data_IF_746448658106
#
_entry.id   IF_746448658106
#
_cell.length_a   1.000
_cell.length_b   1.000
_cell.length_c   1.000
_cell.angle_alpha   90.00
_cell.angle_beta   90.00
_cell.angle_gamma   90.00
#
_symmetry.space_group_name_H-M   'P 1'
#
loop_
_entity.id
_entity.type
_entity.pdbx_description
1 polymer ?
#
# COMPACT_ATOMS: atom_id res chain seq x y z
N UNK A 1 -26.55 -69.41 -15.72
CA UNK A 1 -24.80 -68.10 -16.14
C UNK A 1 -25.54 -66.60 -15.26
N UNK A 2 -25.10 -66.33 -14.07
CA UNK A 2 -25.10 -65.70 -13.49
C UNK A 2 -23.84 -64.11 -13.79
N UNK A 3 -24.53 -63.45 -14.02
CA UNK A 3 -23.40 -61.97 -14.35
C UNK A 3 -22.88 -61.73 -13.19
N UNK A 4 -21.96 -61.49 -12.90
CA UNK A 4 -21.19 -61.11 -11.52
C UNK A 4 -21.90 -59.33 -11.68
N UNK A 5 -21.98 -59.24 -10.48
CA UNK A 5 -22.67 -57.73 -9.96
C UNK A 5 -20.94 -57.10 -9.56
N UNK A 6 -20.60 -55.88 -10.64
CA UNK A 6 -19.67 -55.48 -9.44
C UNK A 6 -20.22 -53.84 -9.41
N UNK A 7 -20.13 -53.63 -7.97
CA UNK A 7 -20.27 -52.60 -7.58
C UNK A 7 -19.05 -51.77 -7.22
N UNK A 8 -18.93 -50.86 -7.79
CA UNK A 8 -18.03 -49.45 -7.21
C UNK A 8 -18.49 -48.19 -7.68
N UNK A 9 -19.27 -47.72 -6.46
CA UNK A 9 -19.84 -45.98 -6.86
C UNK A 9 -19.07 -45.34 -5.63
N UNK A 10 -17.93 -45.33 -5.49
CA UNK A 10 -17.78 -44.35 -4.59
C UNK A 10 -18.18 -42.79 -5.20
N UNK A 11 -18.99 -42.53 -4.41
CA UNK A 11 -19.78 -41.14 -4.52
C UNK A 11 -19.22 -39.75 -4.84
N UNK A 12 -19.06 -39.06 -6.10
CA UNK A 12 -18.06 -37.86 -5.88
C UNK A 12 -18.53 -37.08 -4.68
N UNK A 13 -17.19 -36.82 -4.22
CA UNK A 13 -17.53 -35.36 -3.00
C UNK A 13 -17.48 -34.23 -3.68
N UNK A 14 -18.62 -33.28 -3.79
CA UNK A 14 -18.65 -32.54 -4.36
C UNK A 14 -17.95 -31.13 -4.28
N UNK A 15 -17.50 -30.35 -5.24
CA UNK A 15 -16.20 -29.59 -4.87
C UNK A 15 -16.98 -28.28 -3.85
N UNK A 16 -18.26 -28.08 -3.57
CA UNK A 16 -18.69 -27.58 -2.56
C UNK A 16 -18.55 -27.68 -0.75
N UNK A 17 -18.18 -29.29 -1.07
CA UNK A 17 -17.95 -30.43 0.60
C UNK A 17 -16.51 -30.31 0.62
N UNK A 18 -15.77 -30.26 -0.62
CA UNK A 18 -14.05 -29.66 -0.91
C UNK A 18 -13.81 -28.78 -0.18
N UNK A 19 -14.60 -27.54 -0.69
CA UNK A 19 -14.00 -26.30 0.27
C UNK A 19 -14.52 -26.47 1.64
N UNK A 20 -15.81 -26.28 2.06
CA UNK A 20 -16.12 -26.72 3.19
C UNK A 20 -15.18 -27.42 4.43
N UNK A 21 -14.36 -29.12 3.53
CA UNK A 21 -13.37 -29.46 4.76
C UNK A 21 -12.52 -28.60 4.61
N UNK A 22 -11.65 -28.03 3.54
CA UNK A 22 -10.89 -27.46 3.79
C UNK A 22 -10.72 -26.39 4.28
N UNK A 23 -11.99 -25.39 4.23
CA UNK A 23 -12.23 -24.15 5.27
C UNK A 23 -12.01 -24.96 6.75
N UNK A 24 -12.97 -26.55 7.24
CA UNK A 24 -12.69 -26.82 8.54
C UNK A 24 -11.45 -27.32 9.04
N UNK A 25 -10.63 -28.34 7.75
CA UNK A 25 -9.24 -28.09 8.43
C UNK A 25 -8.21 -27.04 8.55
N UNK A 26 -8.07 -25.99 7.61
CA UNK A 26 -7.66 -24.92 7.79
C UNK A 26 -7.70 -24.02 9.19
N UNK A 27 -9.29 -23.94 9.72
CA UNK A 27 -9.67 -23.66 11.25
C UNK A 27 -9.28 -24.51 12.19
N UNK A 28 -8.64 -25.93 12.06
CA UNK A 28 -8.31 -26.73 13.12
C UNK A 28 -9.29 -27.33 13.82
N UNK A 29 -10.31 -27.85 12.77
CA UNK A 29 -11.68 -28.68 12.79
C UNK A 29 -11.37 -30.05 12.82
N UNK A 30 -11.43 -30.94 14.18
CA UNK A 30 -10.57 -32.74 13.54
C UNK A 30 -12.15 -32.88 12.70
N UNK A 31 -11.25 -33.61 11.67
CA UNK A 31 -12.57 -34.49 10.64
C UNK A 31 -13.78 -35.21 11.24
N UNK A 32 -13.39 -35.75 12.33
CA UNK A 32 -14.85 -36.46 12.94
C UNK A 32 -15.86 -35.60 13.30
N UNK A 33 -15.54 -33.83 13.35
CA UNK A 33 -16.60 -33.33 13.90
C UNK A 33 -17.06 -32.31 12.53
N UNK A 34 -16.60 -32.98 11.73
CA UNK A 34 -16.78 -31.65 10.73
C UNK A 34 -18.43 -32.03 10.57
N UNK A 35 -18.94 -32.84 10.24
CA UNK A 35 -20.64 -32.76 10.27
C UNK A 35 -21.31 -32.33 11.44
N UNK A 36 -21.02 -32.42 12.79
CA UNK A 36 -21.41 -31.76 13.80
C UNK A 36 -21.08 -30.49 13.49
N UNK A 37 -19.99 -29.41 13.15
CA UNK A 37 -19.88 -28.37 12.76
C UNK A 37 -21.11 -27.80 11.80
N UNK A 38 -20.92 -28.82 10.75
CA UNK A 38 -21.65 -28.41 9.38
C UNK A 38 -23.39 -28.16 10.01
N UNK A 39 -24.14 -28.82 10.64
CA UNK A 39 -25.30 -29.30 11.05
C UNK A 39 -25.10 -27.98 12.51
N UNK A 40 -24.51 -27.63 13.13
CA UNK A 40 -24.56 -26.51 13.70
C UNK A 40 -24.71 -25.09 13.36
N UNK A 41 -23.90 -25.29 12.89
CA UNK A 41 -23.68 -23.69 11.79
C UNK A 41 -24.91 -23.30 10.61
N UNK A 42 -25.35 -24.88 10.23
CA UNK A 42 -26.49 -24.63 9.16
C UNK A 42 -27.88 -24.64 9.96
N UNK A 43 -28.08 -25.03 11.39
CA UNK A 43 -29.40 -25.43 12.05
C UNK A 43 -29.82 -26.81 11.14
N UNK A 44 -29.23 -27.33 10.64
CA UNK A 44 -29.96 -28.72 10.07
C UNK A 44 -29.50 -29.83 10.84
N UNK A 45 -30.66 -31.03 10.60
CA UNK A 45 -30.66 -31.92 11.25
C UNK A 45 -28.94 -33.16 11.33
N UNK A 46 -29.00 -34.00 11.98
CA UNK A 46 -27.00 -34.70 11.99
C UNK A 46 -27.13 -35.19 10.65
N UNK A 47 -28.42 -36.19 10.09
CA UNK A 47 -28.30 -36.91 8.92
C UNK A 47 -28.17 -35.74 7.61
N UNK A 48 -28.61 -34.71 7.78
CA UNK A 48 -28.56 -33.70 6.59
C UNK A 48 -27.28 -33.19 6.60
N UNK A 49 -26.61 -32.95 7.58
CA UNK A 49 -25.17 -32.24 7.73
C UNK A 49 -24.41 -33.01 7.57
N UNK A 50 -24.19 -34.48 7.84
CA UNK A 50 -23.36 -35.82 7.65
C UNK A 50 -23.73 -35.86 5.88
N UNK A 51 -24.97 -35.62 5.37
CA UNK A 51 -24.95 -35.55 3.65
C UNK A 51 -24.64 -34.75 2.95
N UNK A 52 -24.46 -33.37 3.41
CA UNK A 52 -24.09 -32.03 2.66
C UNK A 52 -22.18 -32.84 2.83
N UNK A 53 -21.95 -33.40 2.84
CA UNK A 53 -20.06 -33.69 3.42
C UNK A 53 -20.18 -34.96 2.32
N UNK A 54 -20.73 -35.93 2.49
CA UNK A 54 -20.80 -36.88 2.07
C UNK A 54 -21.38 -37.53 1.16
N UNK A 55 -22.42 -37.07 0.35
CA UNK A 55 -23.21 -37.13 -0.65
C UNK A 55 -23.21 -36.20 -1.82
N UNK A 56 -23.46 -36.37 -2.80
CA UNK A 56 -23.51 -35.32 -3.90
C UNK A 56 -24.93 -34.80 -4.04
N UNK A 57 -24.55 -33.66 -2.28
CA UNK A 57 -25.74 -33.34 -1.96
C UNK A 57 -25.51 -31.08 -2.35
N UNK A 58 -26.37 -30.85 -3.07
CA UNK A 58 -26.76 -29.75 -3.36
C UNK A 58 -26.59 -28.54 -2.19
N UNK A 59 -25.54 -27.33 -2.20
CA UNK A 59 -25.12 -26.25 -1.07
C UNK A 59 -25.67 -25.40 -2.07
N UNK A 60 -26.59 -24.28 -1.46
CA UNK A 60 -26.74 -23.03 -0.99
C UNK A 60 -25.60 -22.40 -0.80
N UNK A 61 -25.65 -20.93 -1.76
CA UNK A 61 -24.51 -19.60 -1.71
C UNK A 61 -24.57 -19.37 -0.39
N UNK A 62 -25.45 -19.21 0.03
CA UNK A 62 -25.92 -18.80 1.32
C UNK A 62 -25.47 -19.34 2.85
N UNK A 63 -25.48 -20.84 2.39
CA UNK A 63 -24.89 -21.87 3.73
C UNK A 63 -23.73 -22.08 3.34
N UNK A 64 -23.10 -21.51 2.34
CA UNK A 64 -21.57 -21.70 2.21
C UNK A 64 -21.41 -20.37 2.37
N UNK A 65 -21.82 -18.90 2.26
CA UNK A 65 -21.61 -17.80 3.08
C UNK A 65 -21.53 -17.73 4.71
N UNK A 66 -22.69 -18.32 5.32
CA UNK A 66 -23.10 -18.58 6.62
C UNK A 66 -22.12 -19.23 6.87
N UNK A 67 -21.33 -20.55 6.86
CA UNK A 67 -19.66 -21.20 7.45
C UNK A 67 -18.46 -20.53 6.99
N UNK A 68 -18.35 -19.57 6.02
CA UNK A 68 -17.08 -18.89 6.14
C UNK A 68 -17.17 -17.98 6.97
N UNK A 69 -18.05 -17.12 7.12
CA UNK A 69 -18.33 -15.89 8.32
C UNK A 69 -18.17 -16.65 9.54
N UNK A 70 -18.42 -17.40 9.70
CA UNK A 70 -18.56 -17.94 11.25
C UNK A 70 -17.22 -18.87 11.77
N UNK A 71 -15.76 -18.33 10.78
CA UNK A 71 -14.87 -18.62 10.92
C UNK A 71 -13.95 -17.38 10.50
N UNK A 72 -14.41 -16.07 10.01
CA UNK A 72 -13.78 -14.76 9.67
C UNK A 72 -13.59 -14.67 8.28
N UNK A 73 -13.65 -15.70 7.63
CA UNK A 73 -13.93 -15.71 6.16
C UNK A 73 -14.84 -15.40 5.27
N UNK A 74 -14.66 -15.05 3.65
CA UNK A 74 -14.94 -14.19 3.10
C UNK A 74 -15.72 -15.78 1.78
N UNK A 75 -16.75 -16.22 1.40
CA UNK A 75 -17.30 -16.74 0.43
C UNK A 75 -16.07 -17.15 -0.64
N UNK A 76 -15.43 -16.03 -0.68
CA UNK A 76 -14.29 -16.06 -1.67
C UNK A 76 -12.84 -16.56 -1.45
N UNK A 77 -12.73 -16.49 -0.25
CA UNK A 77 -11.85 -17.35 0.87
C UNK A 77 -12.00 -18.54 0.95
N UNK A 78 -13.31 -19.04 0.55
CA UNK A 78 -13.82 -20.45 1.40
C UNK A 78 -13.24 -21.22 -0.18
N UNK A 79 -14.00 -20.29 -1.27
CA UNK A 79 -14.17 -21.13 -2.05
C UNK A 79 -12.66 -21.30 -2.90
N UNK A 80 -11.83 -20.49 -2.85
CA UNK A 80 -10.08 -20.60 -3.13
C UNK A 80 -9.55 -21.36 -2.47
N UNK A 81 -9.89 -22.20 -2.44
CA UNK A 81 -9.77 -24.09 -2.03
C UNK A 81 -8.09 -23.93 -1.13
N UNK A 82 -7.82 -23.09 -0.36
CA UNK A 82 -6.30 -22.73 0.64
C UNK A 82 -5.42 -22.13 -0.28
N UNK A 83 -5.83 -21.33 -1.74
CA UNK A 83 -4.78 -20.65 -1.66
C UNK A 83 -4.12 -19.37 -0.96
N UNK A 84 -4.72 -19.57 0.14
CA UNK A 84 -4.80 -18.49 0.82
C UNK A 84 -2.73 -17.77 1.44
N UNK A 85 -1.91 -18.79 1.33
CA UNK A 85 -1.18 -18.94 2.20
C UNK A 85 0.35 -18.64 0.68
N UNK A 86 0.15 -18.60 -0.26
CA UNK A 86 1.23 -17.95 -1.44
C UNK A 86 1.55 -16.48 -2.08
N UNK A 87 0.38 -15.69 -1.28
CA UNK A 87 0.51 -14.22 -1.35
C UNK A 87 1.11 -13.44 -0.53
N UNK A 88 2.50 -12.71 -1.16
CA UNK A 88 3.54 -11.73 -0.33
C UNK A 88 3.42 -10.60 -0.88
N UNK A 89 3.56 -9.30 -0.02
CA UNK A 89 3.25 -7.64 -0.40
C UNK A 89 5.24 -8.25 -1.16
N UNK A 90 5.17 -6.93 -2.24
CA UNK A 90 5.89 -6.76 -3.23
C UNK A 90 5.91 -5.04 -3.82
N UNK A 91 6.85 -4.62 -4.46
CA UNK A 91 7.04 -3.49 -4.84
C UNK A 91 6.84 -3.68 -6.25
N UNK A 92 6.29 -2.87 -7.40
CA UNK A 92 7.03 -3.01 -8.79
C UNK A 92 7.05 -1.36 -9.39
N UNK A 93 8.00 -1.17 -9.67
CA UNK A 93 8.68 0.07 -10.61
C UNK A 93 7.84 0.41 -11.97
N UNK A 94 7.05 1.42 -11.81
CA UNK A 94 6.29 1.87 -12.87
C UNK A 94 7.60 2.99 -13.46
N UNK A 95 8.71 2.82 -14.22
CA UNK A 95 9.01 4.32 -14.67
C UNK A 95 9.79 4.60 -13.28
N UNK A 96 9.33 5.97 -12.51
CA UNK A 96 10.24 6.57 -11.54
C UNK A 96 8.93 6.35 -10.39
N UNK A 97 7.84 5.70 -10.66
CA UNK A 97 7.09 5.21 -9.27
C UNK A 97 7.13 4.12 -9.10
N UNK A 98 7.17 4.15 -7.60
CA UNK A 98 7.30 2.67 -6.74
C UNK A 98 5.77 2.03 -6.15
N UNK A 99 4.92 1.22 -6.91
CA UNK A 99 4.15 1.06 -6.48
C UNK A 99 3.69 -0.13 -5.69
N UNK A 100 3.38 -0.27 -4.86
CA UNK A 100 2.86 -1.33 -3.54
C UNK A 100 1.97 -2.13 -4.12
N UNK A 101 2.09 -4.16 -4.13
CA UNK A 101 1.60 -4.53 -4.83
C UNK A 101 1.26 -5.94 -4.00
N UNK A 102 0.90 -6.96 -4.60
CA UNK A 102 0.49 -7.88 -3.74
C UNK A 102 0.80 -9.27 -4.72
N UNK A 103 1.30 -10.40 -4.94
CA UNK A 103 1.64 -11.26 -5.66
C UNK A 103 1.26 -13.05 -5.30
N UNK A 104 0.88 -13.79 -5.55
CA UNK A 104 1.09 -15.09 -5.71
C UNK A 104 1.98 -15.63 -5.89
N UNK A 105 2.95 -16.11 -5.75
CA UNK A 105 4.16 -16.65 -6.00
C UNK A 105 4.64 -18.03 -6.39
N UNK A 106 5.35 -18.40 -7.93
CA UNK A 106 4.89 -19.79 -8.19
C UNK A 106 6.51 -20.23 -8.33
N UNK A 107 6.47 -21.17 -8.67
CA UNK A 107 7.91 -21.91 -8.44
C UNK A 107 9.41 -21.04 -8.85
N UNK A 108 10.35 -21.25 -8.27
CA UNK A 108 11.88 -21.02 -8.48
C UNK A 108 11.81 -21.27 -9.78
N UNK A 109 12.36 -20.19 -10.96
CA UNK A 109 12.60 -19.90 -12.26
C UNK A 109 14.02 -19.73 -12.50
N UNK A 110 14.94 -20.64 -12.77
CA UNK A 110 16.28 -20.63 -13.50
C UNK A 110 16.80 -19.49 -14.91
N UNK A 111 15.32 -19.57 -15.94
CA UNK A 111 15.61 -18.99 -16.77
C UNK A 111 13.95 -18.56 -17.07
N UNK A 112 14.49 -17.35 -16.86
CA UNK A 112 12.61 -16.81 -17.58
C UNK A 112 12.35 -16.58 -18.80
N UNK A 113 11.51 -16.22 -19.40
CA UNK A 113 11.16 -15.69 -20.79
C UNK A 113 11.16 -14.27 -20.78
N UNK A 114 12.42 -13.53 -21.97
CA UNK A 114 12.49 -12.23 -21.70
C UNK A 114 11.16 -11.00 -22.11
N UNK A 115 10.92 -10.51 -21.30
CA UNK A 115 9.87 -9.56 -20.93
C UNK A 115 8.89 -10.42 -20.10
N UNK A 116 9.20 -11.41 -19.77
CA UNK A 116 7.91 -12.15 -18.19
C UNK A 116 8.08 -11.11 -16.95
N UNK A 117 7.59 -11.09 -16.27
CA UNK A 117 7.55 -10.80 -14.74
C UNK A 117 7.98 -11.78 -14.10
N UNK A 118 8.95 -11.33 -12.67
CA UNK A 118 9.21 -12.72 -12.19
C UNK A 118 9.36 -11.67 -11.22
N UNK A 119 9.39 -12.37 -9.58
CA UNK A 119 9.57 -11.72 -8.30
C UNK A 119 11.10 -12.36 -7.87
N UNK A 120 11.68 -11.35 -7.14
CA UNK A 120 12.79 -11.39 -6.88
C UNK A 120 13.33 -10.69 -5.36
N UNK A 121 13.77 -11.35 -4.09
CA UNK A 121 14.24 -10.56 -3.28
C UNK A 121 15.08 -9.66 -3.45
N UNK A 122 15.07 -8.42 -2.81
CA UNK A 122 15.95 -7.69 -3.19
C UNK A 122 16.66 -6.10 -2.08
N UNK A 123 17.39 -6.62 -1.31
CA UNK A 123 17.53 -5.97 -0.05
C UNK A 123 15.93 -5.80 0.99
N UNK A 124 16.03 -7.29 1.21
CA UNK A 124 14.64 -7.74 1.80
C UNK A 124 13.59 -7.55 1.54
N UNK A 125 13.19 -6.85 0.39
CA UNK A 125 12.03 -6.38 -0.40
C UNK A 125 12.02 -7.50 -1.23
N UNK A 126 10.16 -8.27 -1.30
CA UNK A 126 10.16 -8.44 -2.73
C UNK A 126 9.44 -7.57 -3.88
N UNK A 127 10.21 -7.83 -5.01
CA UNK A 127 9.88 -6.84 -5.73
C UNK A 127 9.64 -7.78 -7.40
N UNK A 128 8.61 -7.26 -8.07
CA UNK A 128 8.13 -7.18 -9.36
C UNK A 128 9.16 -6.72 -10.48
N UNK A 129 9.83 -7.59 -11.54
CA UNK A 129 10.98 -6.68 -12.09
C UNK A 129 10.79 -7.83 -13.70
N UNK A 130 10.74 -7.16 -14.93
CA UNK A 130 10.80 -7.94 -15.73
C UNK A 130 12.10 -8.87 -15.87
N UNK A 131 11.94 -10.38 -16.41
CA UNK A 131 13.58 -11.11 -16.35
C UNK A 131 14.20 -10.71 -17.34
N UNK A 132 15.43 -10.62 -16.58
CA UNK A 132 16.86 -10.44 -17.16
C UNK A 132 17.14 -11.84 -17.57
N UNK A 133 17.75 -11.64 -18.43
CA UNK A 133 18.34 -13.66 -19.23
C UNK A 133 19.44 -13.93 -17.70
N UNK A 134 20.61 -12.80 -17.07
CA UNK A 134 21.09 -13.33 -16.10
C UNK A 134 20.75 -12.76 -14.79
N UNK A 135 19.90 -13.37 -13.97
CA UNK A 135 19.26 -13.27 -12.62
C UNK A 135 20.33 -13.48 -11.60
N UNK A 136 21.26 -12.18 -11.12
CA UNK A 136 22.49 -12.46 -10.05
C UNK A 136 21.33 -13.02 -8.39
N UNK A 137 19.74 -12.65 -8.55
CA UNK A 137 19.08 -13.22 -7.64
C UNK A 137 18.30 -14.37 -8.00
N UNK A 138 18.13 -15.28 -7.52
CA UNK A 138 16.73 -16.17 -7.50
C UNK A 138 15.63 -15.68 -7.08
N UNK A 139 14.78 -15.97 -8.91
CA UNK A 139 13.71 -15.32 -8.87
C UNK A 139 12.78 -16.50 -8.72
N UNK A 140 11.48 -15.89 -9.05
CA UNK A 140 10.08 -16.60 -9.23
C UNK A 140 8.99 -16.28 -9.74
N UNK A 141 8.35 -17.18 -10.53
CA UNK A 141 7.19 -17.09 -11.55
C UNK A 141 6.26 -15.71 -10.61
N UNK A 142 5.85 -15.24 -11.15
CA UNK A 142 4.29 -14.78 -10.55
C UNK A 142 3.33 -15.11 -11.25
N UNK A 143 2.16 -16.00 -10.43
CA UNK A 143 0.97 -16.91 -10.38
C UNK A 143 -0.20 -15.34 -10.85
N UNK A 144 0.34 -14.47 -9.95
CA UNK A 144 -0.95 -13.77 -9.79
C UNK A 144 -0.22 -12.20 -9.37
N UNK A 145 -0.73 -11.37 -9.78
CA UNK A 145 -0.42 -10.32 -9.61
C UNK A 145 -1.15 -8.98 -9.25
N UNK A 146 -1.75 -8.54 -8.22
CA UNK A 146 -2.45 -7.23 -7.76
C UNK A 146 -1.48 -6.40 -7.63
N UNK A 147 -2.17 -5.27 -8.25
CA UNK A 147 -1.75 -4.13 -7.47
C UNK A 147 -3.05 -3.07 -7.36
N UNK A 148 -2.88 -3.17 -6.01
CA UNK A 148 -3.85 -1.97 -5.19
C UNK A 148 -3.40 -0.68 -5.05
N UNK A 149 -3.16 -0.56 -6.54
CA UNK A 149 -3.10 1.29 -6.55
C UNK A 149 -4.06 2.08 -5.74
N UNK A 150 -3.31 2.25 -4.25
CA UNK A 150 -3.96 3.36 -3.37
C UNK A 150 -4.53 4.74 -4.28
N UNK A 151 -5.74 4.94 -4.60
CA UNK A 151 -5.67 6.16 -4.86
C UNK A 151 -6.53 6.75 -3.59
N UNK A 152 -6.20 6.12 -1.93
CA UNK A 152 -6.17 6.73 -0.74
C UNK A 152 -5.50 8.02 -1.16
N UNK A 153 -5.94 8.94 -1.36
CA UNK A 153 -5.75 10.17 -1.18
C UNK A 153 -4.41 10.72 -1.74
N UNK A 154 -4.27 11.64 -2.95
CA UNK A 154 -3.10 12.14 -3.50
C UNK A 154 -2.70 13.06 -2.26
N UNK A 155 -1.69 12.79 -1.32
CA UNK A 155 -1.01 13.69 -0.74
C UNK A 155 -1.08 15.17 -0.90
N UNK A 156 -2.20 16.00 0.10
CA UNK A 156 -2.10 17.19 -0.39
C UNK A 156 -0.81 17.91 0.07
N UNK A 157 -0.06 18.40 -0.74
CA UNK A 157 0.99 19.31 -0.28
C UNK A 157 1.07 20.94 -0.34
N UNK A 158 1.11 21.44 0.58
CA UNK A 158 1.77 22.79 0.23
C UNK A 158 2.72 23.26 -0.16
N UNK A 159 2.73 24.29 -1.08
CA UNK A 159 3.77 24.82 -1.84
C UNK A 159 3.98 26.76 -2.01
N UNK A 160 5.25 26.85 -0.79
CA UNK A 160 4.90 28.11 -0.42
C UNK A 160 6.76 28.47 -1.47
N UNK A 161 6.34 30.05 -2.13
CA UNK A 161 7.36 30.04 -3.01
C UNK A 161 6.93 31.84 -3.00
N UNK A 162 7.59 32.89 -2.66
CA UNK A 162 7.22 34.18 -2.90
C UNK A 162 7.65 34.62 -4.62
N UNK A 163 8.36 33.63 -5.63
CA UNK A 163 8.23 33.13 -6.71
C UNK A 163 7.44 32.56 -7.66
N UNK A 164 6.43 32.70 -8.24
CA UNK A 164 5.34 32.16 -8.88
C UNK A 164 6.03 31.08 -10.20
N UNK A 165 6.78 31.46 -10.54
CA UNK A 165 7.71 30.88 -11.56
C UNK A 165 8.14 29.43 -10.82
N UNK A 166 9.21 29.65 -9.68
CA UNK A 166 9.40 28.71 -8.70
C UNK A 166 8.25 28.02 -7.91
N UNK A 167 7.37 28.71 -7.52
CA UNK A 167 6.18 27.87 -6.96
C UNK A 167 5.83 26.58 -7.93
N UNK A 168 5.10 27.11 -9.37
CA UNK A 168 4.81 26.49 -9.89
C UNK A 168 5.49 25.25 -10.62
N UNK A 169 6.92 25.32 -10.55
CA UNK A 169 8.06 24.15 -11.08
C UNK A 169 8.08 23.23 -9.85
N UNK A 170 7.91 23.59 -9.14
CA UNK A 170 7.68 22.53 -8.11
C UNK A 170 6.27 22.00 -7.70
N UNK A 171 5.54 22.76 -8.43
CA UNK A 171 4.20 21.88 -8.44
C UNK A 171 3.83 20.84 -9.25
N UNK A 172 4.71 21.51 -10.48
CA UNK A 172 3.98 20.58 -11.63
C UNK A 172 5.29 19.07 -11.79
N UNK A 173 6.27 18.96 -10.57
CA UNK A 173 7.32 17.73 -10.09
C UNK A 173 6.66 17.26 -9.19
N UNK A 174 5.50 17.58 -8.52
CA UNK A 174 5.06 17.27 -7.08
C UNK A 174 3.30 16.47 -7.62
N UNK A 175 3.43 16.89 -8.64
CA UNK A 175 1.92 16.34 -9.99
C UNK A 175 2.47 15.17 -10.19
N UNK A 176 3.38 15.33 -11.21
CA UNK A 176 3.77 14.59 -11.49
C UNK A 176 4.98 12.90 -11.12
N UNK A 177 4.63 13.41 -9.85
CA UNK A 177 5.38 12.76 -8.42
C UNK A 177 4.22 11.90 -8.25
N UNK A 178 2.78 12.49 -8.27
CA UNK A 178 2.02 11.68 -8.33
C UNK A 178 1.24 11.94 -6.78
N UNK A 179 1.29 13.52 -6.38
CA UNK A 179 0.99 14.26 -5.36
C UNK A 179 -0.08 15.15 -5.79
N UNK A 180 -1.13 15.82 -4.43
CA UNK A 180 -1.96 17.15 -4.84
C UNK A 180 -1.37 18.45 -4.24
N UNK A 181 -0.17 18.84 -4.98
CA UNK A 181 0.51 20.27 -4.81
C UNK A 181 -1.06 21.43 -4.55
N UNK A 182 -0.73 22.16 -3.61
CA UNK A 182 -1.64 23.74 -3.71
C UNK A 182 -0.60 24.48 -3.61
N UNK A 183 -0.48 25.37 -4.71
CA UNK A 183 0.68 26.46 -5.21
C UNK A 183 0.21 28.17 -4.13
N UNK A 184 1.42 28.40 -3.25
CA UNK A 184 1.03 29.49 -2.44
C UNK A 184 1.76 30.43 -3.27
N UNK A 185 1.70 31.82 -2.80
CA UNK A 185 3.15 33.09 -3.02
C UNK A 185 2.88 33.91 -1.92
N UNK A 186 1.61 33.51 -0.90
CA UNK A 186 2.17 34.27 0.30
C UNK A 186 1.78 33.48 1.52
N UNK A 187 2.30 34.21 2.70
CA UNK A 187 2.28 33.15 4.09
C UNK A 187 0.85 33.29 4.44
N UNK A 188 -0.08 34.67 4.38
CA UNK A 188 -1.07 34.87 4.80
C UNK A 188 -2.05 33.35 4.10
N UNK A 189 -1.67 33.45 2.77
CA UNK A 189 -3.32 32.59 1.85
C UNK A 189 -2.59 31.27 2.56
N UNK A 190 -1.71 30.77 2.93
CA UNK A 190 -1.07 29.45 3.12
C UNK A 190 -1.58 29.27 4.56
N UNK A 191 -1.59 30.40 5.40
CA UNK A 191 -2.02 30.11 6.52
C UNK A 191 -3.59 30.27 6.73
N UNK A 192 -4.17 30.80 5.86
CA UNK A 192 -5.51 30.71 6.22
C UNK A 192 -5.87 29.38 5.46
N UNK A 193 -5.48 28.61 4.24
CA UNK A 193 -5.49 27.42 4.07
C UNK A 193 -5.30 26.21 4.90
N UNK A 194 -4.50 26.31 5.87
CA UNK A 194 -3.66 25.25 6.47
C UNK A 194 -4.91 25.05 7.51
N UNK A 195 -5.36 26.26 8.34
CA UNK A 195 -6.35 26.22 9.09
C UNK A 195 -7.96 26.08 8.54
N UNK A 196 -8.31 25.60 7.55
CA UNK A 196 -9.32 25.57 6.84
C UNK A 196 -9.50 23.69 6.43
N UNK A 197 -7.91 23.80 6.02
CA UNK A 197 -8.31 22.65 5.99
C UNK A 197 -7.03 21.86 5.74
N UNK A 198 -6.38 20.03 6.33
CA UNK A 198 -5.37 19.91 6.37
C UNK A 198 -4.72 19.61 5.18
N UNK A 199 -3.23 19.73 5.11
CA UNK A 199 -1.98 19.16 4.19
C UNK A 199 -1.26 18.10 5.12
N UNK A 200 -1.10 17.07 3.92
CA UNK A 200 -0.19 15.91 4.14
C UNK A 200 1.10 16.34 4.52
N UNK A 201 1.51 17.57 3.89
CA UNK A 201 2.88 17.89 3.97
C UNK A 201 3.06 19.26 3.50
N UNK A 202 4.37 20.04 3.38
CA UNK A 202 4.53 21.16 3.24
C UNK A 202 6.39 21.19 2.29
N UNK A 203 5.87 22.25 1.63
CA UNK A 203 7.76 22.39 0.53
C UNK A 203 7.48 24.09 0.78
N UNK A 204 8.33 24.84 1.53
CA UNK A 204 8.44 26.30 1.96
C UNK A 204 9.93 27.04 2.14
N UNK A 205 9.47 28.03 1.22
CA UNK A 205 10.63 28.61 0.85
C UNK A 205 10.83 29.56 2.59
N UNK A 206 12.05 29.67 2.67
CA UNK A 206 12.63 30.08 4.15
C UNK A 206 12.00 31.68 4.54
N UNK A 207 12.59 32.37 3.15
CA UNK A 207 12.22 33.74 3.14
C UNK A 207 11.60 34.00 1.92
N UNK A 208 10.52 34.57 2.58
CA UNK A 208 9.75 35.49 1.85
C UNK A 208 9.51 37.45 1.26
N UNK A 209 10.18 37.87 0.03
CA UNK A 209 10.06 39.04 -0.36
C UNK A 209 8.44 40.00 -0.75
N UNK A 210 8.05 40.43 -0.08
CA UNK A 210 7.08 41.14 -0.45
C UNK A 210 6.88 42.72 0.28
N UNK A 211 6.80 43.31 -0.66
CA UNK A 211 6.93 44.97 -1.04
C UNK A 211 8.42 45.36 -0.70
N UNK A 212 9.40 44.60 -0.36
CA UNK A 212 10.42 45.18 -0.09
C UNK A 212 10.93 44.86 1.62
N UNK A 213 9.67 43.90 1.70
CA UNK A 213 10.47 43.97 3.45
C UNK A 213 10.78 41.90 3.36
N UNK A 214 11.70 41.63 4.17
CA UNK A 214 11.92 40.10 4.49
C UNK A 214 10.56 39.61 5.64
N UNK A 215 10.46 38.19 5.08
CA UNK A 215 9.31 37.95 6.19
C UNK A 215 9.54 36.39 5.90
N UNK A 216 9.88 35.46 7.36
CA UNK A 216 10.65 33.85 7.45
C UNK A 216 9.06 33.20 7.69
N UNK A 217 9.37 31.94 6.88
CA UNK A 217 8.02 30.92 7.00
C UNK A 217 8.43 30.49 8.80
N UNK A 218 8.80 31.30 9.29
CA UNK A 218 8.92 30.35 11.00
C UNK A 218 7.94 30.46 12.04
N UNK A 219 6.83 30.97 11.70
CA UNK A 219 6.03 31.38 12.40
C UNK A 219 5.06 30.80 11.75
N UNK A 220 4.56 29.97 10.74
CA UNK A 220 3.82 28.94 10.02
C UNK A 220 4.41 27.81 10.28
N UNK A 221 5.39 27.52 10.38
CA UNK A 221 6.28 25.98 10.66
C UNK A 221 5.90 25.46 12.54
N UNK A 222 6.07 26.87 13.43
CA UNK A 222 5.53 26.69 14.49
C UNK A 222 4.13 26.57 14.50
N UNK A 223 3.35 26.71 13.91
CA UNK A 223 2.10 26.68 13.47
C UNK A 223 1.66 25.10 13.59
N UNK A 224 2.14 25.07 12.33
CA UNK A 224 1.93 23.50 12.32
C UNK A 224 2.32 22.57 13.05
N UNK A 225 3.86 22.68 13.65
CA UNK A 225 4.18 21.77 14.63
C UNK A 225 3.33 21.86 15.66
N UNK A 226 2.43 23.06 16.11
CA UNK A 226 1.85 22.95 17.52
C UNK A 226 0.40 22.07 17.21
N UNK A 227 -0.17 21.64 15.93
CA UNK A 227 -1.10 21.55 15.06
C UNK A 227 -0.67 19.81 15.01
N UNK A 228 0.33 19.15 14.49
CA UNK A 228 0.98 18.19 14.06
C UNK A 228 2.63 18.13 14.02
N UNK A 229 2.70 17.68 15.23
CA UNK A 229 4.20 17.07 15.65
C UNK A 229 4.84 16.06 14.21
N UNK A 230 4.11 16.05 13.51
CA UNK A 230 5.35 15.06 12.76
C UNK A 230 4.87 15.43 11.48
N UNK A 231 3.80 16.20 11.09
CA UNK A 231 3.90 16.73 9.86
C UNK A 231 5.34 16.87 8.72
N UNK A 232 5.95 15.94 7.70
CA UNK A 232 6.30 16.47 6.86
C UNK A 232 6.64 18.27 6.31
N UNK A 233 7.54 18.48 6.71
CA UNK A 233 7.76 19.95 5.87
C UNK A 233 9.60 20.06 5.79
N UNK A 234 9.54 20.27 4.12
CA UNK A 234 10.53 20.54 3.73
C UNK A 234 11.11 22.12 3.79
N UNK A 235 12.30 22.71 3.93
CA UNK A 235 12.55 24.41 3.82
C UNK A 235 13.16 24.70 2.64
N UNK A 236 13.34 25.23 2.29
CA UNK A 236 14.47 25.73 0.69
C UNK A 236 14.80 27.30 1.42
N UNK A 237 15.88 27.50 0.91
CA UNK A 237 17.05 28.83 1.30
C UNK A 237 17.39 29.39 -0.04
N UNK A 238 17.70 29.95 -0.19
CA UNK A 238 18.92 30.76 -1.24
C UNK A 238 20.04 31.68 -0.15
N UNK A 239 19.82 31.58 0.50
CA UNK A 239 21.20 32.65 1.52
C UNK A 239 21.99 31.96 2.45
N UNK A 240 22.65 30.95 2.52
CA UNK A 240 22.97 29.88 3.20
C UNK A 240 24.69 30.49 2.44
N UNK A 241 24.95 30.95 1.57
CA UNK A 241 25.69 31.72 0.80
C UNK A 241 25.99 33.20 0.95
N UNK A 242 25.00 34.13 0.86
CA UNK A 242 25.10 35.25 1.53
C UNK A 242 25.24 35.75 2.87
N UNK A 243 25.16 35.21 3.84
CA UNK A 243 25.31 35.44 5.25
C UNK A 243 24.19 36.62 5.64
N UNK A 244 23.50 37.13 4.78
CA UNK A 244 22.30 38.06 5.25
C UNK A 244 21.00 37.38 5.48
N UNK A 245 21.07 36.29 6.13
CA UNK A 245 19.77 35.44 6.50
C UNK A 245 20.37 35.19 7.87
N UNK A 246 19.66 34.90 9.00
CA UNK A 246 20.09 34.78 10.10
C UNK A 246 20.10 33.56 10.63
N UNK A 247 21.56 33.26 10.37
CA UNK A 247 22.28 31.51 10.92
C UNK A 247 21.49 30.57 11.83
N UNK A 248 21.86 31.68 12.89
CA UNK A 248 21.19 31.60 13.94
C UNK A 248 19.78 31.03 14.44
N UNK A 249 19.17 31.79 13.44
CA UNK A 249 17.41 31.45 13.65
C UNK A 249 17.37 30.10 12.77
N UNK A 250 18.06 30.28 11.64
CA UNK A 250 17.32 28.85 10.59
C UNK A 250 18.39 27.62 11.76
N UNK A 251 19.53 27.83 12.22
CA UNK A 251 20.27 26.58 12.98
C UNK A 251 18.93 26.08 14.60
N UNK A 252 18.90 27.41 15.27
CA UNK A 252 17.59 27.09 16.32
C UNK A 252 16.46 26.48 15.38
N UNK A 253 15.90 26.58 14.31
CA UNK A 253 13.95 26.19 14.42
C UNK A 253 14.93 24.61 13.36
N UNK A 254 16.28 24.33 12.93
CA UNK A 254 16.69 23.07 12.65
C UNK A 254 16.79 22.39 13.85
N UNK A 255 17.52 22.70 14.51
CA UNK A 255 17.46 21.67 16.44
C UNK A 255 16.16 21.89 16.54
N UNK A 256 15.12 22.67 16.83
CA UNK A 256 13.84 22.63 17.62
C UNK A 256 12.88 21.70 16.86
N UNK A 257 12.67 21.53 15.45
CA UNK A 257 12.14 21.73 14.76
C UNK A 257 12.41 20.20 13.71
N UNK A 258 13.49 19.82 13.61
CA UNK A 258 13.71 18.39 13.01
C UNK A 258 13.66 18.87 11.32
N UNK A 259 13.71 19.88 10.78
CA UNK A 259 13.20 20.20 9.26
C UNK A 259 14.53 19.60 8.84
N UNK A 260 13.90 18.90 7.12
CA UNK A 260 15.01 18.85 6.12
C UNK A 260 14.73 19.89 5.39
N UNK A 261 16.34 20.18 5.25
CA UNK A 261 16.78 21.71 4.39
C UNK A 261 17.38 21.35 3.53
N UNK A 262 16.99 22.50 1.98
CA UNK A 262 17.60 22.39 1.00
C UNK A 262 17.80 23.98 0.31
N UNK A 263 19.33 23.87 -0.03
CA UNK A 263 19.39 25.25 -0.67
C UNK A 263 19.10 24.83 -2.56
N UNK A 264 18.32 26.67 -2.46
CA UNK A 264 18.31 26.74 -3.76
C UNK A 264 19.91 27.42 -4.84
N UNK A 265 19.67 26.79 -6.03
CA UNK A 265 18.36 26.43 -6.73
C UNK A 265 18.45 24.71 -6.59
N UNK A 266 17.37 23.77 -5.38
CA UNK A 266 17.26 22.73 -5.22
C UNK A 266 16.96 21.80 -6.28
N UNK A 267 17.30 20.09 -6.45
CA UNK A 267 17.03 19.65 -7.13
C UNK A 267 15.43 19.08 -6.60
N UNK A 268 14.76 19.47 -7.68
CA UNK A 268 13.29 18.81 -7.39
C UNK A 268 13.49 17.39 -7.26
N UNK A 269 13.94 16.51 -8.23
CA UNK A 269 13.72 15.09 -7.67
C UNK A 269 14.27 14.53 -6.08
N UNK A 270 15.22 15.40 -5.97
CA UNK A 270 15.60 15.29 -3.79
C UNK A 270 14.17 15.93 -3.40
N UNK A 271 13.80 16.76 -3.57
CA UNK A 271 12.72 17.31 -2.61
C UNK A 271 11.36 16.30 -2.64
N UNK A 272 11.24 15.68 -4.02
CA UNK A 272 10.06 14.88 -3.84
C UNK A 272 10.31 13.47 -3.28
N UNK A 273 11.71 12.87 -3.54
CA UNK A 273 11.98 11.62 -2.56
C UNK A 273 11.78 11.95 -1.09
N UNK A 274 12.72 13.31 -1.07
CA UNK A 274 12.58 13.58 0.81
C UNK A 274 11.31 13.30 1.33
N UNK A 275 10.32 14.40 0.37
CA UNK A 275 8.87 14.00 0.82
C UNK A 275 8.20 12.97 1.38
N UNK A 276 8.43 12.05 -0.06
CA UNK A 276 7.75 10.91 -0.24
C UNK A 276 8.22 9.97 1.20
N UNK A 277 9.56 10.04 1.21
CA UNK A 277 10.69 9.58 2.43
C UNK A 277 9.83 9.75 3.73
N UNK A 278 9.65 10.89 4.00
CA UNK A 278 8.91 11.54 5.35
C UNK A 278 7.20 11.04 5.65
N UNK A 279 6.64 10.94 4.41
CA UNK A 279 5.62 11.13 4.62
C UNK A 279 5.36 9.16 4.72
N UNK A 280 6.09 8.17 4.44
CA UNK A 280 6.04 6.67 4.43
C UNK A 280 7.14 6.88 6.29
N UNK A 281 6.91 7.43 7.00
CA UNK A 281 7.82 7.55 7.92
C UNK A 281 7.12 7.37 9.46
N UNK A 282 5.94 8.51 8.83
CA UNK A 282 4.70 9.26 9.88
C UNK A 282 3.72 8.21 9.82
#
# INVERSE_FOLDING_TARGET
MSTPRSADSGAEITLAAQCVRALLDRHGVPRRKHSAVVTEVLKLSYSQGNRRLTTDATWALEELRALAQQYGETLTDLISLGQADSTVDAIVNLGTATVPCRIVRGPAVHRPRKGALVAAMVDSVWQVLPAEHDLATQAYDIQRLVMEPSSAVSRRIAVLDDHPDSAQAIVDHLEAGGFDPVKFTSLDRVTAAATAERFDGYVLDWILVRGGERVTAQGLIASIRSRDAHCPIIVLTGEVRTGLADEADIAAAMTKYRLKFFEKPARLPIISAALAGALAAG
#
